data_IF_878676458174
#
_entry.id   IF_878676458174
#
_cell.length_a   1.000
_cell.length_b   1.000
_cell.length_c   1.000
_cell.angle_alpha   90.00
_cell.angle_beta   90.00
_cell.angle_gamma   90.00
#
_symmetry.space_group_name_H-M   'P 1'
#
loop_
_entity.id
_entity.type
_entity.pdbx_description
1 polymer ?
#
# COMPACT_ATOMS: atom_id res chain seq x y z
N UNK A 1 51.45 26.60 27.56
CA UNK A 1 50.86 25.80 26.95
C UNK A 1 49.57 25.17 27.40
N UNK A 2 48.66 25.68 26.85
CA UNK A 2 47.12 25.07 27.47
C UNK A 2 46.39 24.08 26.38
N UNK A 3 46.54 22.68 26.98
CA UNK A 3 45.95 21.47 26.26
C UNK A 3 44.21 21.54 25.69
N UNK A 4 43.61 21.83 24.41
CA UNK A 4 42.11 21.64 24.53
C UNK A 4 41.98 19.96 24.13
N UNK A 5 41.46 19.50 25.43
CA UNK A 5 41.09 17.90 25.26
C UNK A 5 39.81 17.88 24.55
N UNK A 6 39.41 17.79 23.08
CA UNK A 6 37.72 17.04 22.54
C UNK A 6 37.49 15.98 22.97
N UNK A 7 36.46 16.01 23.88
CA UNK A 7 35.34 14.56 24.09
C UNK A 7 34.71 14.36 22.93
N UNK A 8 35.00 13.85 22.02
CA UNK A 8 33.94 13.36 21.10
C UNK A 8 32.83 12.27 21.99
N UNK A 9 31.96 12.81 22.38
CA UNK A 9 30.53 11.92 22.55
C UNK A 9 30.31 10.91 21.87
N UNK A 10 30.12 9.73 21.53
CA UNK A 10 29.00 8.88 20.73
C UNK A 10 28.17 8.68 21.14
N UNK A 11 27.33 9.84 20.98
CA UNK A 11 25.51 9.80 20.21
C UNK A 11 25.28 8.31 19.55
N UNK A 12 24.88 7.11 20.47
CA UNK A 12 24.09 6.41 20.02
C UNK A 12 22.82 6.70 18.97
N UNK A 13 23.34 7.01 17.84
CA UNK A 13 21.63 6.82 17.47
C UNK A 13 21.08 5.66 17.55
N UNK A 14 19.91 6.19 18.62
CA UNK A 14 18.36 5.63 18.66
C UNK A 14 17.59 5.14 17.21
N UNK A 15 17.96 4.49 16.15
CA UNK A 15 18.00 4.49 14.91
C UNK A 15 16.92 3.22 15.11
N UNK A 16 16.21 2.56 15.58
CA UNK A 16 15.14 1.79 15.74
C UNK A 16 13.51 2.30 15.95
N UNK A 17 13.07 2.42 14.67
CA UNK A 17 11.33 2.52 14.74
C UNK A 17 11.46 0.94 15.43
N UNK A 18 9.80 0.93 16.54
CA UNK A 18 9.79 -0.28 16.97
C UNK A 18 9.27 -0.93 15.74
N UNK A 19 10.18 -2.10 15.67
CA UNK A 19 9.76 -3.83 15.00
C UNK A 19 8.44 -4.25 15.46
N UNK A 20 8.01 -4.06 16.48
CA UNK A 20 6.63 -4.76 17.19
C UNK A 20 5.87 -4.44 16.08
N UNK A 21 4.92 -5.41 15.71
CA UNK A 21 3.48 -5.32 14.72
C UNK A 21 2.92 -3.73 15.75
N UNK A 22 1.84 -3.35 14.67
CA UNK A 22 1.10 -2.00 14.98
C UNK A 22 -0.08 -2.52 14.69
N UNK A 23 -1.57 -1.98 15.13
CA UNK A 23 -2.65 -1.89 15.00
C UNK A 23 -2.49 -0.78 13.67
N UNK A 24 -3.99 -1.30 13.41
CA UNK A 24 -3.75 -0.51 11.79
C UNK A 24 -5.46 0.13 12.37
N UNK A 25 -5.38 1.44 11.85
CA UNK A 25 -7.06 2.06 11.95
C UNK A 25 -7.77 1.59 10.70
N UNK A 26 -8.41 0.64 10.86
CA UNK A 26 -9.65 0.51 9.76
C UNK A 26 -10.60 1.27 9.77
N UNK A 27 -10.75 2.24 10.20
CA UNK A 27 -12.21 3.48 10.39
C UNK A 27 -12.72 3.52 8.92
N UNK A 28 -13.76 3.56 8.86
CA UNK A 28 -14.59 3.81 7.63
C UNK A 28 -14.59 2.44 6.47
N UNK A 29 -14.59 1.35 6.89
CA UNK A 29 -14.92 0.13 6.16
C UNK A 29 -15.73 -0.52 6.69
N UNK A 30 -16.81 -1.51 6.34
CA UNK A 30 -17.86 -2.31 6.92
C UNK A 30 -17.14 -3.62 7.76
N UNK A 31 -17.69 -3.53 9.13
CA UNK A 31 -17.39 -3.92 10.02
C UNK A 31 -17.29 -5.70 9.40
N UNK A 32 -16.20 -6.68 9.79
CA UNK A 32 -16.68 -8.29 9.59
C UNK A 32 -16.73 -9.03 10.71
N UNK A 33 -16.82 -10.24 10.79
CA UNK A 33 -17.48 -11.27 12.12
C UNK A 33 -15.65 -11.11 12.54
N UNK A 34 -16.13 -11.38 13.85
CA UNK A 34 -14.37 -12.07 14.79
C UNK A 34 -13.83 -12.77 13.78
N UNK A 35 -14.42 -13.85 13.43
CA UNK A 35 -13.84 -15.30 12.56
C UNK A 35 -13.62 -14.71 11.42
N UNK A 36 -12.01 -14.54 10.43
CA UNK A 36 -11.85 -14.77 9.44
C UNK A 36 -12.29 -15.45 8.71
N UNK A 37 -12.95 -14.83 7.26
CA UNK A 37 -13.67 -15.95 6.33
C UNK A 37 -12.10 -16.30 5.50
N UNK A 38 -12.61 -17.40 4.69
CA UNK A 38 -11.56 -17.76 3.79
C UNK A 38 -11.43 -17.42 2.73
N UNK A 39 -11.70 -16.33 2.30
CA UNK A 39 -11.81 -15.39 1.12
C UNK A 39 -11.70 -13.85 1.58
N UNK A 40 -11.19 -12.81 0.75
CA UNK A 40 -11.23 -11.89 0.51
C UNK A 40 -12.29 -10.92 0.77
N UNK A 41 -12.69 -10.48 1.20
CA UNK A 41 -14.64 -9.85 1.12
C UNK A 41 -14.28 -8.46 -0.07
N UNK A 42 -12.90 -7.90 0.19
CA UNK A 42 -12.89 -6.63 -0.41
C UNK A 42 -12.05 -6.66 -1.97
N UNK A 43 -11.98 -7.87 -2.49
CA UNK A 43 -11.75 -7.97 -4.31
C UNK A 43 -11.94 -7.68 -5.04
N UNK A 44 -13.93 -7.89 -4.75
CA UNK A 44 -15.19 -7.30 -5.41
C UNK A 44 -15.65 -6.31 -5.14
N UNK A 45 -15.61 -6.05 -3.98
CA UNK A 45 -16.55 -4.78 -3.31
C UNK A 45 -16.64 -3.69 -4.32
N UNK A 46 -17.91 -3.07 -3.74
CA UNK A 46 -17.99 -1.82 -4.03
C UNK A 46 -16.97 -0.72 -4.37
N UNK A 47 -16.47 -0.18 -5.43
CA UNK A 47 -15.78 0.37 -6.04
C UNK A 47 -15.23 1.51 -3.95
N UNK A 48 -16.11 2.42 -3.88
CA UNK A 48 -15.58 3.19 -2.62
C UNK A 48 -14.93 2.33 -1.35
N UNK A 49 -15.25 1.15 -1.47
CA UNK A 49 -15.03 0.17 -0.30
C UNK A 49 -13.75 -0.59 -0.67
N UNK A 50 -13.61 -0.93 -2.12
CA UNK A 50 -12.11 -1.44 -2.51
C UNK A 50 -11.17 -0.37 -2.39
N UNK A 51 -11.20 0.79 -2.98
CA UNK A 51 -10.27 2.15 -2.18
C UNK A 51 -10.11 2.67 -1.25
N UNK A 52 -11.20 2.28 -0.34
CA UNK A 52 -11.18 2.23 1.04
C UNK A 52 -9.88 1.28 1.74
N UNK A 53 -10.46 -0.04 1.37
CA UNK A 53 -9.58 -0.66 1.73
C UNK A 53 -8.20 -0.77 1.45
N UNK A 54 -7.75 -0.56 0.21
CA UNK A 54 -6.35 -0.37 -0.19
C UNK A 54 -5.84 0.73 0.22
N UNK A 55 -6.48 2.12 0.79
CA UNK A 55 -6.06 2.99 1.21
C UNK A 55 -5.60 2.68 2.78
N UNK A 56 -6.67 1.80 3.53
CA UNK A 56 -6.14 1.66 4.63
C UNK A 56 -5.40 0.37 4.84
N UNK A 57 -5.47 -0.61 3.55
CA UNK A 57 -3.86 -1.56 3.68
C UNK A 57 -2.32 -1.15 2.81
N UNK A 58 -2.85 0.37 2.35
CA UNK A 58 -1.32 0.71 1.83
C UNK A 58 -0.42 1.52 3.27
N UNK A 59 -1.48 2.25 4.19
CA UNK A 59 -0.72 2.47 5.59
C UNK A 59 -0.27 1.28 6.49
N UNK A 60 -1.52 0.15 6.86
CA UNK A 60 -1.11 -0.68 7.69
C UNK A 60 0.05 -1.67 6.79
N UNK A 61 0.23 -2.18 5.64
CA UNK A 61 1.25 -2.64 5.06
C UNK A 61 2.81 -1.97 5.05
N UNK A 62 2.50 -0.27 4.99
CA UNK A 62 3.91 0.77 4.71
C UNK A 62 4.78 0.60 6.25
N UNK A 63 3.28 0.33 7.58
CA UNK A 63 4.16 0.20 8.80
C UNK A 63 4.10 -1.26 9.27
N UNK A 64 3.79 -2.54 8.73
CA UNK A 64 4.26 -3.44 9.29
C UNK A 64 5.21 -4.62 8.15
N UNK A 65 4.69 -4.22 6.64
CA UNK A 65 5.28 -5.13 5.88
C UNK A 65 6.41 -4.76 5.33
N UNK A 66 6.09 -3.62 4.52
CA UNK A 66 7.06 -3.15 3.71
C UNK A 66 9.10 -3.13 3.92
N UNK A 67 9.39 -3.33 5.36
CA UNK A 67 10.19 -3.43 5.77
C UNK A 67 11.09 -4.32 5.14
N UNK A 68 10.17 -5.17 5.15
CA UNK A 68 10.71 -6.89 4.73
C UNK A 68 10.41 -7.71 3.13
N UNK A 69 9.22 -7.26 2.68
CA UNK A 69 8.45 -7.20 1.60
C UNK A 69 8.65 -6.26 0.51
N UNK A 70 9.26 -4.98 1.13
CA UNK A 70 9.61 -3.84 -0.15
C UNK A 70 8.49 -3.09 0.05
N UNK A 71 8.92 -1.93 -0.87
CA UNK A 71 7.42 -0.77 -0.86
C UNK A 71 6.91 -1.42 -1.89
N UNK A 72 5.61 -1.09 -2.34
CA UNK A 72 4.61 -1.38 -2.99
C UNK A 72 4.49 -2.69 -3.24
N UNK A 73 5.17 -3.93 -1.85
CA UNK A 73 5.34 -5.14 -2.42
C UNK A 73 6.49 -5.52 -3.20
N UNK A 74 6.78 -4.69 -3.82
CA UNK A 74 8.04 -5.54 -4.74
C UNK A 74 9.11 -5.42 -4.03
N UNK A 75 9.75 -6.58 -3.64
CA UNK A 75 10.80 -6.80 -2.86
C UNK A 75 12.10 -6.94 -3.39
N UNK A 76 13.04 -6.54 -2.31
CA UNK A 76 14.38 -6.04 -2.98
C UNK A 76 15.34 -7.28 -2.44
N UNK A 77 14.69 -8.62 -2.26
CA UNK A 77 15.32 -9.58 -1.92
C UNK A 77 15.62 -10.20 -0.91
N UNK A 78 14.54 -9.23 0.04
CA UNK A 78 14.82 -10.36 1.42
C UNK A 78 13.65 -11.31 1.92
N UNK A 79 12.60 -10.80 1.48
CA UNK A 79 11.12 -11.86 1.61
C UNK A 79 11.01 -12.00 0.20
N UNK A 80 9.80 -12.86 0.01
CA UNK A 80 9.28 -12.90 -1.18
C UNK A 80 8.22 -11.26 -2.01
N UNK A 81 8.85 -11.11 -3.02
CA UNK A 81 7.77 -10.10 -3.70
C UNK A 81 6.10 -10.92 -3.47
N UNK A 82 5.57 -9.94 -3.03
CA UNK A 82 4.25 -10.30 -2.47
C UNK A 82 2.52 -10.45 -3.74
N UNK A 83 3.48 -9.75 -4.72
CA UNK A 83 2.31 -9.37 -6.05
C UNK A 83 1.98 -10.83 -6.08
N UNK A 84 2.75 -11.64 -6.47
CA UNK A 84 2.78 -12.82 -7.36
C UNK A 84 2.45 -13.72 -6.06
N UNK A 85 1.75 -13.63 -5.02
CA UNK A 85 1.06 -14.52 -4.40
C UNK A 85 -0.83 -14.01 -4.63
N UNK A 86 -1.38 -15.41 -5.51
CA UNK A 86 -2.34 -15.39 -6.28
C UNK A 86 -3.81 -15.06 -5.82
N UNK A 87 -4.76 -14.03 -6.13
CA UNK A 87 -5.46 -13.50 -5.69
C UNK A 87 -7.10 -14.45 -6.02
N UNK A 88 -6.65 -15.87 -4.93
CA UNK A 88 -7.41 -17.09 -5.13
C UNK A 88 -7.79 -17.67 -3.37
N UNK A 89 -8.42 -18.17 -3.61
CA UNK A 89 -8.39 -19.32 -1.91
C UNK A 89 -7.60 -19.86 -1.87
N UNK A 90 -6.65 -20.00 -2.78
CA UNK A 90 -5.10 -21.19 -1.92
C UNK A 90 -4.36 -20.15 -1.54
N UNK A 91 -4.21 -18.61 -2.12
CA UNK A 91 -3.37 -17.61 -1.63
C UNK A 91 -3.99 -16.47 -0.45
N UNK A 92 -5.40 -16.94 -0.29
CA UNK A 92 -5.88 -16.39 0.75
C UNK A 92 -5.38 -17.12 2.20
N UNK A 93 -5.84 -18.88 1.83
CA UNK A 93 -5.30 -19.51 3.14
C UNK A 93 -4.03 -19.17 3.47
N UNK A 94 -2.76 -19.13 1.99
CA UNK A 94 -1.27 -18.89 2.35
C UNK A 94 -1.53 -17.76 3.00
N UNK A 95 -1.93 -16.62 2.72
CA UNK A 95 -1.64 -15.09 3.34
C UNK A 95 -2.07 -15.15 4.96
N UNK A 96 -3.71 -15.83 5.05
CA UNK A 96 -4.12 -16.16 6.34
C UNK A 96 -2.89 -16.91 7.37
N UNK A 97 -2.45 -17.81 7.51
CA UNK A 97 -1.48 -18.55 7.67
C UNK A 97 -0.35 -17.94 8.25
N UNK A 98 -0.17 -17.48 7.02
CA UNK A 98 1.41 -16.51 7.54
C UNK A 98 0.94 -15.20 8.41
N UNK A 99 0.26 -14.54 7.78
CA UNK A 99 -0.55 -13.52 8.82
C UNK A 99 -0.85 -13.96 10.12
N UNK A 100 -1.40 -14.64 10.62
CA UNK A 100 -1.65 -14.70 11.88
C UNK A 100 -0.75 -15.53 12.42
N UNK A 101 0.47 -16.65 12.22
CA UNK A 101 1.30 -17.98 12.85
C UNK A 101 2.62 -17.44 12.26
N UNK A 102 2.73 -16.09 11.44
CA UNK A 102 3.72 -15.56 11.07
C UNK A 102 4.80 -17.44 10.24
N UNK A 103 6.38 -17.02 10.38
CA UNK A 103 7.22 -17.55 9.73
C UNK A 103 8.61 -17.98 10.62
N UNK A 104 9.10 -19.72 11.02
CA UNK A 104 10.01 -19.62 11.75
C UNK A 104 10.94 -20.19 10.80
N UNK A 105 12.40 -19.90 10.60
CA UNK A 105 13.25 -20.45 10.05
C UNK A 105 14.30 -21.11 10.55
N UNK A 106 14.74 -21.91 11.17
CA UNK A 106 15.88 -22.87 12.03
C UNK A 106 16.27 -21.80 12.93
N UNK A 107 15.00 -21.82 13.44
CA UNK A 107 14.97 -21.53 15.18
C UNK A 107 14.65 -19.93 15.10
N UNK A 108 14.50 -19.15 14.04
CA UNK A 108 14.70 -17.97 13.98
C UNK A 108 13.35 -17.33 13.61
N UNK A 109 12.57 -16.48 14.08
CA UNK A 109 11.66 -15.25 13.32
C UNK A 109 12.02 -14.80 12.55
N UNK A 110 11.37 -14.77 11.29
CA UNK A 110 11.63 -14.73 9.88
C UNK A 110 10.32 -13.42 9.79
N UNK A 111 9.74 -13.77 9.92
CA UNK A 111 7.94 -13.00 10.06
C UNK A 111 7.45 -13.39 11.15
N UNK A 112 7.00 -11.89 12.06
CA UNK A 112 6.20 -11.96 13.00
C UNK A 112 4.81 -12.47 13.04
N UNK A 113 3.78 -13.28 14.19
CA UNK A 113 2.63 -13.31 13.76
C UNK A 113 1.76 -12.13 13.96
N UNK A 114 0.83 -11.93 13.55
CA UNK A 114 -0.06 -10.62 13.48
C UNK A 114 -1.73 -11.00 14.67
N UNK A 115 -1.78 -12.41 14.87
CA UNK A 115 -3.07 -12.15 15.37
C UNK A 115 -3.30 -12.11 16.60
N UNK A 116 -4.09 -11.63 17.21
CA UNK A 116 -4.25 -10.90 18.10
C UNK A 116 -4.33 -9.06 18.21
N UNK A 117 -3.18 -8.76 17.08
CA UNK A 117 -3.08 -7.81 16.55
C UNK A 117 -3.68 -6.78 16.11
N UNK A 118 -3.76 -7.12 14.30
CA UNK A 118 -4.94 -6.31 13.09
C UNK A 118 -6.04 -7.11 13.16
N UNK A 119 -7.08 -6.58 13.50
CA UNK A 119 -8.17 -7.26 13.10
C UNK A 119 -8.75 -7.81 12.09
N UNK A 120 -10.16 -8.33 11.57
CA UNK A 120 -10.42 -8.74 10.37
C UNK A 120 -10.24 -8.11 9.34
N UNK A 121 -10.51 -7.00 9.25
CA UNK A 121 -10.50 -5.86 8.51
C UNK A 121 -9.12 -5.75 8.11
N UNK A 122 -8.35 -5.34 8.92
CA UNK A 122 -7.22 -4.42 8.85
C UNK A 122 -6.35 -5.78 7.86
N UNK A 123 -6.33 -7.00 8.23
CA UNK A 123 -6.18 -8.32 7.65
C UNK A 123 -6.29 -8.13 6.22
N UNK A 124 -7.64 -8.22 6.36
CA UNK A 124 -7.77 -8.13 4.89
C UNK A 124 -7.57 -6.38 4.07
N UNK A 125 -7.88 -5.76 3.94
CA UNK A 125 -7.38 -4.22 3.45
C UNK A 125 -5.49 -4.29 3.33
N UNK A 126 -5.27 -5.28 4.09
CA UNK A 126 -3.60 -5.36 3.52
C UNK A 126 -3.37 -6.17 2.59
N UNK A 127 -4.57 -7.69 2.52
CA UNK A 127 -4.60 -8.54 1.46
C UNK A 127 -4.55 -7.67 0.06
N UNK A 128 -6.01 -7.01 0.39
CA UNK A 128 -6.73 -6.47 -1.10
C UNK A 128 -5.38 -5.35 -1.38
N UNK A 129 -4.96 -4.49 -0.67
CA UNK A 129 -3.77 -3.91 -1.25
C UNK A 129 -2.23 -4.38 -1.99
N UNK A 130 -2.14 -5.54 -0.96
CA UNK A 130 -0.64 -6.25 -2.33
C UNK A 130 -1.66 -7.13 -3.28
N UNK A 131 -2.57 -7.56 -3.26
CA UNK A 131 -3.10 -8.09 -4.33
C UNK A 131 -3.70 -7.47 -5.55
N UNK A 132 -3.60 -6.05 -5.62
CA UNK A 132 -4.30 -4.88 -6.23
C UNK A 132 -3.38 -4.50 -7.13
N UNK A 133 -2.00 -4.51 -6.33
CA UNK A 133 -0.68 -3.98 -7.09
C UNK A 133 -0.72 -4.44 -8.64
N UNK A 134 -0.36 -3.43 -9.49
CA UNK A 134 -0.24 -3.26 -10.40
C UNK A 134 1.12 -3.85 -11.05
N UNK A 135 1.39 -4.32 -12.38
CA UNK A 135 2.31 -4.90 -13.17
C UNK A 135 3.14 -3.59 -13.24
N UNK A 136 4.08 -3.74 -12.46
CA UNK A 136 5.53 -2.46 -12.75
C UNK A 136 6.24 -2.09 -14.29
N UNK A 137 6.05 -3.30 -15.15
CA UNK A 137 6.19 -2.95 -16.77
C UNK A 137 5.62 -1.91 -17.13
N UNK A 138 4.17 -2.63 -17.06
CA UNK A 138 3.26 -2.04 -17.54
C UNK A 138 2.65 -0.54 -16.87
N UNK A 139 3.28 -0.33 -15.63
CA UNK A 139 2.91 1.02 -14.97
C UNK A 139 4.64 1.82 -15.88
N UNK A 140 5.92 1.09 -15.44
CA UNK A 140 6.80 2.16 -16.36
C UNK A 140 6.49 2.50 -17.78
N UNK A 141 5.78 1.47 -18.96
CA UNK A 141 5.34 1.98 -19.83
C UNK A 141 4.22 3.26 -19.90
N UNK A 142 3.84 3.47 -18.84
CA UNK A 142 3.11 4.76 -18.26
C UNK A 142 3.32 5.86 -18.03
N UNK A 143 5.00 5.65 -17.50
CA UNK A 143 5.51 7.35 -16.50
C UNK A 143 5.58 8.50 -17.56
N UNK A 144 4.83 8.57 -18.62
CA UNK A 144 5.05 9.92 -19.27
C UNK A 144 3.60 10.54 -19.11
N UNK A 145 2.57 9.23 -19.20
CA UNK A 145 1.22 9.77 -19.11
C UNK A 145 0.96 10.28 -17.43
N UNK A 146 1.74 9.22 -16.42
CA UNK A 146 2.14 9.72 -15.19
C UNK A 146 2.14 11.26 -14.93
N UNK A 147 3.36 11.90 -15.54
CA UNK A 147 4.45 13.11 -15.30
C UNK A 147 3.02 13.80 -16.04
N UNK A 148 2.90 14.25 -16.78
CA UNK A 148 1.70 14.61 -17.60
C UNK A 148 0.68 14.93 -16.90
N UNK A 149 -0.41 13.85 -16.48
CA UNK A 149 -1.47 14.06 -15.78
C UNK A 149 -0.47 14.75 -14.27
N UNK A 150 0.45 14.53 -13.77
CA UNK A 150 0.89 15.31 -12.24
C UNK A 150 1.08 16.61 -12.04
N UNK A 151 1.49 17.06 -13.70
CA UNK A 151 2.30 18.37 -14.07
C UNK A 151 1.01 19.55 -13.94
N UNK A 152 -0.15 18.56 -14.48
CA UNK A 152 -1.41 19.17 -15.00
C UNK A 152 -2.04 19.59 -13.49
N UNK A 153 -1.95 18.26 -12.71
CA UNK A 153 -2.91 18.83 -11.55
C UNK A 153 -1.99 19.57 -10.86
N UNK A 154 -0.75 19.33 -10.48
CA UNK A 154 -0.32 20.72 -9.96
C UNK A 154 -0.38 22.07 -10.35
N UNK A 155 -0.47 22.29 -11.65
CA UNK A 155 -1.24 23.95 -12.39
C UNK A 155 -2.14 24.05 -11.77
N UNK A 156 -3.24 23.01 -11.62
CA UNK A 156 -4.49 23.20 -10.97
C UNK A 156 -4.76 23.33 -9.27
N UNK A 157 -4.03 22.89 -8.62
CA UNK A 157 -3.83 22.18 -7.36
C UNK A 157 -4.83 23.36 -6.20
N UNK A 158 -4.42 24.49 -6.58
CA UNK A 158 -5.65 25.46 -6.13
C UNK A 158 -7.24 25.74 -6.59
N UNK A 159 -7.68 25.43 -7.50
CA UNK A 159 -8.50 25.00 -8.03
C UNK A 159 -9.13 23.56 -8.00
N UNK A 160 -10.21 23.39 -7.14
CA UNK A 160 -10.67 22.18 -6.43
C UNK A 160 -11.43 21.56 -7.79
N UNK A 161 -12.70 22.68 -8.35
CA UNK A 161 -13.53 22.24 -9.72
C UNK A 161 -12.46 21.40 -10.81
N UNK A 162 -11.69 22.29 -11.05
CA UNK A 162 -10.65 22.05 -11.85
C UNK A 162 -9.70 20.50 -12.00
N UNK A 163 -9.54 20.49 -10.70
CA UNK A 163 -8.81 19.26 -10.03
C UNK A 163 -9.54 18.22 -10.67
N UNK A 164 -10.76 18.28 -9.44
CA UNK A 164 -11.69 16.86 -9.98
C UNK A 164 -12.24 16.71 -11.53
N UNK A 165 -12.00 17.83 -12.45
CA UNK A 165 -12.10 17.51 -13.98
C UNK A 165 -11.36 16.49 -14.10
N UNK A 166 -10.11 16.07 -13.74
CA UNK A 166 -8.66 15.47 -14.49
C UNK A 166 -9.48 14.29 -13.90
N UNK A 167 -10.18 13.70 -13.19
CA UNK A 167 -10.28 12.55 -12.26
C UNK A 167 -10.73 11.38 -13.96
N UNK A 168 -11.84 11.71 -14.40
CA UNK A 168 -12.27 10.84 -15.77
C UNK A 168 -10.43 10.24 -16.81
N UNK A 169 -9.64 11.52 -16.92
CA UNK A 169 -8.56 11.07 -17.48
C UNK A 169 -7.19 10.26 -16.95
N UNK A 170 -7.24 10.39 -15.17
CA UNK A 170 -6.43 9.62 -14.26
C UNK A 170 -7.18 7.85 -14.61
N UNK A 171 -8.66 7.93 -14.03
CA UNK A 171 -9.14 6.27 -14.42
C UNK A 171 -8.95 5.98 -15.82
N UNK A 172 -9.03 6.46 -17.39
CA UNK A 172 -8.84 5.81 -18.48
C UNK A 172 -7.32 5.81 -18.22
N UNK A 173 -6.16 6.24 -17.75
CA UNK A 173 -4.86 6.39 -18.14
C UNK A 173 -4.74 4.72 -17.00
N UNK A 174 -5.32 4.61 -16.10
CA UNK A 174 -5.27 3.41 -15.28
C UNK A 174 -5.71 1.79 -15.99
N UNK A 175 -6.83 2.30 -16.99
CA UNK A 175 -7.34 1.06 -17.26
C UNK A 175 -6.14 0.19 -18.14
N UNK A 176 -6.49 -1.43 -18.02
CA UNK A 176 -5.93 -2.57 -18.68
C UNK A 176 -4.32 -2.54 -18.26
N UNK A 177 -4.57 -1.79 -16.32
CA UNK A 177 -3.23 -2.12 -16.10
C UNK A 177 -3.82 -3.62 -14.91
N UNK A 178 -3.08 -4.93 -15.39
CA UNK A 178 -3.16 -5.97 -14.96
C UNK A 178 -2.44 -5.93 -13.66
N UNK A 179 -3.25 -6.80 -12.46
CA UNK A 179 -2.43 -7.14 -11.04
C UNK A 179 -2.03 -8.48 -11.06
N UNK A 180 -0.85 -8.49 -11.11
CA UNK A 180 0.41 -9.17 -11.23
C UNK A 180 -0.36 -10.77 -10.01
N UNK A 181 -1.12 -10.38 -9.00
CA UNK A 181 -1.76 -11.29 -8.81
C UNK A 181 -2.74 -12.54 -9.68
N UNK A 182 -3.23 -11.77 -10.47
CA UNK A 182 -4.26 -12.51 -11.36
C UNK A 182 -5.63 -11.80 -10.53
N UNK A 183 -5.26 -10.65 -9.36
CA UNK A 183 -6.94 -9.72 -9.52
C UNK A 183 -7.79 -9.35 -9.83
N UNK A 184 -8.68 -9.57 -10.21
CA UNK A 184 -10.07 -8.86 -11.36
C UNK A 184 -9.38 -7.43 -11.49
N UNK A 185 -8.70 -7.09 -10.68
CA UNK A 185 -8.58 -5.41 -11.13
C UNK A 185 -6.94 -4.72 -10.20
N UNK A 186 -6.20 -4.23 -11.06
CA UNK A 186 -5.61 -3.33 -10.58
C UNK A 186 -6.11 -2.18 -9.83
N UNK A 187 -5.50 -1.68 -8.91
CA UNK A 187 -5.73 -0.21 -8.49
C UNK A 187 -4.35 0.03 -8.47
N UNK A 188 -4.37 0.71 -9.71
CA UNK A 188 -2.67 1.71 -9.62
C UNK A 188 -2.75 3.05 -9.17
N UNK A 189 -1.67 3.93 -9.11
CA UNK A 189 -1.71 5.39 -8.54
C UNK A 189 -2.25 6.00 -9.59
N UNK A 190 -3.03 6.04 -10.75
CA UNK A 190 -3.73 6.71 -11.54
C UNK A 190 -5.21 6.14 -11.13
N UNK A 191 -5.65 5.46 -11.01
CA UNK A 191 -7.14 4.85 -10.00
C UNK A 191 -6.63 5.91 -8.53
N UNK A 192 -5.89 5.57 -7.70
CA UNK A 192 -6.04 5.82 -6.61
C UNK A 192 -5.91 7.78 -6.36
N UNK A 193 -5.54 8.40 -7.52
CA UNK A 193 -5.28 9.99 -7.42
C UNK A 193 -6.53 10.24 -8.03
N UNK A 194 -7.28 9.59 -9.03
CA UNK A 194 -8.99 9.67 -9.22
C UNK A 194 -9.75 9.78 -8.05
N UNK A 195 -9.36 8.45 -7.59
CA UNK A 195 -10.34 8.45 -6.14
C UNK A 195 -9.90 9.27 -5.21
N UNK A 196 -8.89 9.84 -5.01
CA UNK A 196 -8.60 11.07 -3.91
C UNK A 196 -9.27 12.15 -4.72
N UNK A 197 -9.56 12.48 -5.48
CA UNK A 197 -10.01 14.08 -6.14
C UNK A 197 -11.63 13.37 -6.65
N UNK A 198 -12.32 12.79 -6.57
CA UNK A 198 -13.54 12.13 -6.82
C UNK A 198 -14.60 12.35 -4.99
N UNK A 199 -13.30 11.63 -4.17
CA UNK A 199 -14.19 11.71 -2.72
C UNK A 199 -14.15 12.75 -1.77
N UNK A 200 -15.13 12.93 -1.02
CA UNK A 200 -14.98 13.88 0.01
C UNK A 200 -14.75 15.28 -0.15
N UNK A 201 -15.50 15.78 -1.34
CA UNK A 201 -15.22 17.10 -1.69
C UNK A 201 -13.68 17.53 -2.74
N UNK A 202 -12.70 16.24 -3.25
CA UNK A 202 -11.71 16.51 -3.22
C UNK A 202 -10.32 16.43 -2.27
N UNK A 203 -9.01 15.73 -2.39
CA UNK A 203 -8.15 15.71 -1.84
C UNK A 203 -6.84 15.37 -2.48
N UNK A 204 -6.81 16.91 -3.54
CA UNK A 204 -5.76 17.27 -4.14
C UNK A 204 -4.32 17.39 -3.66
N UNK A 205 -3.94 17.08 -2.85
CA UNK A 205 -2.59 17.26 -2.42
C UNK A 205 -2.48 15.75 -2.10
N UNK A 206 -3.47 15.01 -1.72
CA UNK A 206 -3.08 13.35 -1.61
C UNK A 206 -2.57 12.36 -3.03
N UNK A 207 -3.84 13.18 -3.95
CA UNK A 207 -3.52 12.68 -5.24
C UNK A 207 -2.48 13.02 -5.86
N UNK A 208 -1.99 13.99 -5.82
CA UNK A 208 -0.70 15.08 -6.55
C UNK A 208 0.69 14.22 -5.41
N UNK A 209 0.44 13.53 -4.30
CA UNK A 209 1.46 12.96 -3.54
C UNK A 209 1.29 11.42 -3.98
N UNK A 210 0.33 10.95 -4.24
CA UNK A 210 0.49 9.40 -4.59
C UNK A 210 0.86 9.88 -6.22
N UNK A 211 0.79 10.61 -7.25
CA UNK A 211 1.18 10.35 -8.39
C UNK A 211 3.23 10.94 -8.69
N UNK A 212 3.41 11.93 -7.89
CA UNK A 212 4.81 12.34 -7.22
C UNK A 212 5.35 11.57 -6.30
N UNK A 213 4.93 10.18 -5.91
CA UNK A 213 5.74 9.43 -5.53
C UNK A 213 5.50 8.04 -6.19
N UNK A 214 5.47 7.86 -7.33
CA UNK A 214 4.94 6.74 -8.73
C UNK A 214 6.28 7.35 -9.60
N UNK A 215 6.83 8.39 -9.43
CA UNK A 215 7.72 9.31 -10.30
C UNK A 215 8.84 9.32 -9.71
N UNK A 216 9.31 8.44 -8.22
CA UNK A 216 10.65 8.32 -7.86
C UNK A 216 11.08 7.19 -7.45
N UNK A 217 10.47 6.44 -7.65
CA UNK A 217 10.73 4.89 -7.35
C UNK A 217 10.65 4.31 -9.05
#
# INVERSE_FOLDING_TARGET
MAGFAVLLGTMAALGHGDTAPQSVDTTGLPDLPEELGSENPWREADPAVLFKAVEIGAKGYNTNCARCHGLEAISGGLAPDLRFLEANDFGDEWYLDRVLNGYEQNGAVKMPPFDGILTPEAIWAIRTYVETRPDDQQLAENVDTIRSLRDRLAEVKDDKPAAVALAPELEEAGKGLEALSGAPRAVSVLDQAAWYLTRDSGHVNAALETLTSALRN
#
